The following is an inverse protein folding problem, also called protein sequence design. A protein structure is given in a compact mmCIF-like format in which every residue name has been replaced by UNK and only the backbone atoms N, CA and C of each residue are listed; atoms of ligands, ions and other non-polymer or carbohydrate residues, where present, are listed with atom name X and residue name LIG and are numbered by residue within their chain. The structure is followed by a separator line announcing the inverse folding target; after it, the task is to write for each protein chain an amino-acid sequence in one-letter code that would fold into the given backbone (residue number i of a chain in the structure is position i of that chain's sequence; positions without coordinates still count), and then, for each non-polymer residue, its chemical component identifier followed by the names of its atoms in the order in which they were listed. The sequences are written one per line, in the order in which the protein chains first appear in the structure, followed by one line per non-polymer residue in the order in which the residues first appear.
data_IF_857123756690
#
_entry.id   IF_857123756690
#
_cell.length_a   1.000
_cell.length_b   1.000
_cell.length_c   1.000
_cell.angle_alpha   90.00
_cell.angle_beta   90.00
_cell.angle_gamma   90.00
#
_symmetry.space_group_name_H-M   'P 1'
#
loop_
_entity.id
_entity.type
_entity.pdbx_description
1 polymer ?
#
# COMPACT_ATOMS: atom_id res chain seq x y z
N UNK A 1 4.45 -12.56 -45.39
CA UNK A 1 3.68 -11.32 -45.07
C UNK A 1 2.08 -12.06 -45.84
N UNK A 2 1.08 -12.34 -44.51
CA UNK A 2 -0.28 -12.73 -45.10
C UNK A 2 -1.16 -11.44 -44.31
N UNK A 3 -1.77 -11.01 -44.20
CA UNK A 3 -3.00 -10.23 -43.97
C UNK A 3 -3.19 -9.65 -42.38
N UNK A 4 -2.61 -8.27 -41.91
CA UNK A 4 -3.05 -7.73 -40.85
C UNK A 4 -4.15 -6.53 -40.07
N UNK A 5 -4.99 -6.46 -41.62
CA UNK A 5 -6.12 -5.46 -41.54
C UNK A 5 -7.27 -5.46 -41.19
N UNK A 6 -7.96 -6.64 -41.75
CA UNK A 6 -9.50 -7.22 -41.72
C UNK A 6 -9.91 -6.68 -40.33
N UNK A 7 -9.58 -6.59 -39.26
CA UNK A 7 -10.00 -6.24 -38.12
C UNK A 7 -10.43 -4.97 -37.55
N UNK A 8 -10.69 -3.82 -38.18
CA UNK A 8 -10.60 -2.67 -38.39
C UNK A 8 -12.16 -1.83 -37.56
N UNK A 9 -13.40 -3.01 -37.93
CA UNK A 9 -14.62 -2.95 -37.81
C UNK A 9 -15.68 -3.07 -37.02
N UNK A 10 -14.43 -3.89 -35.44
CA UNK A 10 -15.29 -4.65 -34.45
C UNK A 10 -14.78 -3.94 -33.31
N UNK A 11 -15.79 -3.00 -32.74
CA UNK A 11 -15.55 -2.62 -31.12
C UNK A 11 -16.04 -3.45 -30.16
N UNK A 12 -15.06 -3.76 -29.29
CA UNK A 12 -14.48 -4.65 -28.44
C UNK A 12 -15.20 -4.07 -26.86
N UNK A 13 -16.33 -4.67 -25.83
CA UNK A 13 -16.68 -3.67 -24.95
C UNK A 13 -17.32 -4.64 -23.94
N UNK A 14 -17.63 -4.14 -22.28
CA UNK A 14 -18.98 -4.74 -21.46
C UNK A 14 -20.05 -4.54 -22.13
N UNK A 15 -20.74 -5.86 -22.34
CA UNK A 15 -21.99 -6.09 -22.76
C UNK A 15 -22.55 -4.81 -21.78
N UNK A 16 -23.97 -4.62 -22.48
CA UNK A 16 -25.35 -4.00 -21.71
C UNK A 16 -26.64 -4.66 -21.68
N UNK A 17 -27.60 -3.99 -20.43
CA UNK A 17 -29.25 -4.43 -21.13
C UNK A 17 -29.47 -4.19 -22.25
N UNK A 18 -28.83 -3.54 -23.13
CA UNK A 18 -29.58 -3.03 -24.60
C UNK A 18 -28.93 -3.97 -25.70
N UNK A 19 -27.65 -4.60 -25.45
CA UNK A 19 -27.17 -5.83 -25.72
C UNK A 19 -27.83 -7.09 -25.90
N UNK A 20 -28.52 -7.59 -24.91
CA UNK A 20 -29.47 -8.25 -25.04
C UNK A 20 -30.13 -9.52 -25.80
N UNK A 21 -30.59 -8.56 -26.97
CA UNK A 21 -31.47 -9.02 -28.17
C UNK A 21 -30.76 -9.35 -29.05
N UNK A 22 -29.63 -8.11 -29.42
CA UNK A 22 -28.69 -8.93 -30.37
C UNK A 22 -27.68 -10.17 -29.58
N UNK A 23 -27.46 -10.11 -28.58
CA UNK A 23 -26.42 -11.53 -28.04
C UNK A 23 -27.44 -12.84 -28.67
N UNK A 24 -28.80 -13.00 -27.95
CA UNK A 24 -30.22 -14.00 -27.88
C UNK A 24 -30.70 -14.33 -29.42
N UNK A 25 -30.10 -12.77 -30.53
CA UNK A 25 -30.20 -14.10 -32.17
C UNK A 25 -29.26 -14.22 -32.65
N UNK A 26 -28.27 -13.76 -31.54
CA UNK A 26 -26.17 -14.01 -32.58
C UNK A 26 -26.42 -15.44 -31.74
N UNK A 27 -26.69 -16.03 -31.17
CA UNK A 27 -26.33 -16.98 -30.25
C UNK A 27 -27.14 -18.46 -31.01
N UNK A 28 -28.67 -18.28 -30.84
CA UNK A 28 -29.72 -18.36 -31.79
C UNK A 28 -29.45 -19.12 -33.37
N UNK A 29 -28.66 -18.17 -33.75
CA UNK A 29 -27.77 -18.58 -35.63
C UNK A 29 -26.27 -19.26 -35.10
N UNK A 30 -25.80 -19.48 -34.22
CA UNK A 30 -24.80 -19.93 -33.97
C UNK A 30 -24.80 -21.14 -33.34
N UNK A 31 -25.03 -22.27 -33.93
CA UNK A 31 -25.42 -23.95 -33.41
C UNK A 31 -23.51 -24.35 -33.91
N UNK A 32 -22.92 -25.39 -32.75
CA UNK A 32 -23.57 -26.05 -31.81
C UNK A 32 -24.06 -25.43 -30.71
N UNK A 33 -23.79 -24.02 -30.52
CA UNK A 33 -24.37 -23.31 -29.33
C UNK A 33 -25.54 -23.76 -28.76
N UNK A 34 -26.03 -24.22 -27.16
CA UNK A 34 -26.85 -23.93 -26.52
C UNK A 34 -27.56 -22.51 -26.86
N UNK A 35 -29.11 -21.99 -26.94
CA UNK A 35 -29.88 -21.57 -26.89
C UNK A 35 -30.12 -21.42 -25.17
N UNK A 36 -29.58 -20.83 -24.22
CA UNK A 36 -30.23 -20.32 -22.93
C UNK A 36 -31.86 -19.50 -23.16
N UNK A 37 -31.91 -19.08 -22.17
CA UNK A 37 -33.18 -18.54 -21.86
C UNK A 37 -33.19 -17.05 -22.24
N UNK A 38 -33.79 -16.19 -22.75
CA UNK A 38 -33.55 -14.85 -22.79
C UNK A 38 -32.78 -13.99 -21.14
N UNK A 39 -33.94 -14.62 -20.43
CA UNK A 39 -33.20 -13.99 -19.05
C UNK A 39 -32.04 -14.13 -18.90
N UNK A 40 -31.53 -15.29 -18.97
CA UNK A 40 -30.18 -15.84 -18.61
C UNK A 40 -29.21 -14.50 -19.23
N UNK A 41 -29.39 -14.25 -20.63
CA UNK A 41 -28.72 -13.12 -21.32
C UNK A 41 -28.93 -11.82 -20.86
N UNK A 42 -29.93 -11.55 -20.33
CA UNK A 42 -29.91 -10.65 -19.84
C UNK A 42 -29.44 -10.17 -18.64
N UNK A 43 -29.29 -11.09 -17.61
CA UNK A 43 -28.41 -11.63 -16.53
C UNK A 43 -26.58 -11.52 -16.92
N UNK A 44 -26.36 -12.30 -18.01
CA UNK A 44 -25.03 -12.23 -18.62
C UNK A 44 -24.69 -10.90 -19.14
N UNK A 45 -25.34 -9.83 -19.66
CA UNK A 45 -25.04 -8.89 -19.93
C UNK A 45 -25.04 -7.29 -19.09
N UNK A 46 -25.60 -7.63 -17.87
CA UNK A 46 -25.36 -7.13 -16.67
C UNK A 46 -24.87 -7.44 -15.17
N UNK A 47 -25.41 -8.81 -14.51
CA UNK A 47 -25.16 -9.31 -13.59
C UNK A 47 -23.05 -9.71 -14.14
N UNK A 48 -22.85 -10.36 -15.54
CA UNK A 48 -21.40 -10.68 -15.32
C UNK A 48 -20.92 -10.04 -16.34
N UNK A 49 -21.17 -8.68 -16.69
CA UNK A 49 -20.85 -8.03 -17.44
C UNK A 49 -19.08 -7.73 -17.49
N UNK A 50 -19.10 -7.68 -16.48
CA UNK A 50 -17.15 -7.19 -15.84
C UNK A 50 -16.60 -8.79 -16.34
N UNK A 51 -17.36 -10.10 -16.64
CA UNK A 51 -15.93 -11.44 -16.85
C UNK A 51 -16.73 -11.80 -18.68
N UNK A 52 -18.21 -10.85 -19.19
CA UNK A 52 -18.30 -10.86 -20.44
C UNK A 52 -17.76 -9.80 -21.87
N UNK A 53 -17.50 -10.19 -22.73
CA UNK A 53 -17.22 -9.13 -23.70
C UNK A 53 -18.16 -9.53 -25.12
N UNK A 54 -19.05 -8.23 -25.15
CA UNK A 54 -19.79 -7.83 -26.37
C UNK A 54 -18.96 -7.39 -27.73
N UNK A 55 -19.11 -7.64 -28.80
CA UNK A 55 -17.93 -7.26 -29.86
C UNK A 55 -19.35 -6.66 -31.10
N UNK A 56 -18.76 -5.10 -31.34
CA UNK A 56 -20.15 -4.64 -32.28
C UNK A 56 -19.62 -4.20 -33.61
N UNK A 57 -20.54 -4.70 -34.68
CA UNK A 57 -19.63 -4.00 -36.40
C UNK A 57 -20.30 -2.92 -36.51
N UNK A 58 -20.60 -1.80 -36.94
CA UNK A 58 -22.08 -1.22 -37.66
C UNK A 58 -22.92 -0.79 -36.55
N UNK A 59 -22.80 -1.07 -34.87
CA UNK A 59 -23.58 -0.57 -34.12
C UNK A 59 -24.15 -2.04 -33.88
N UNK A 60 -24.33 -3.06 -34.36
CA UNK A 60 -25.10 -4.32 -33.93
C UNK A 60 -24.19 -5.14 -33.29
N UNK A 61 -24.59 -6.26 -32.65
CA UNK A 61 -23.97 -7.12 -32.41
C UNK A 61 -23.40 -7.98 -33.03
N UNK A 62 -22.15 -8.31 -33.24
CA UNK A 62 -21.33 -8.87 -34.25
C UNK A 62 -20.80 -10.19 -33.79
N UNK A 63 -20.34 -10.40 -32.08
CA UNK A 63 -19.88 -11.60 -31.43
C UNK A 63 -20.09 -10.88 -30.02
N UNK A 64 -20.12 -12.35 -28.95
CA UNK A 64 -20.11 -12.74 -27.97
C UNK A 64 -19.82 -13.61 -27.23
N UNK A 65 -19.05 -13.48 -25.77
CA UNK A 65 -18.36 -14.35 -24.81
C UNK A 65 -19.22 -13.61 -23.57
N UNK A 66 -19.96 -15.29 -22.92
CA UNK A 66 -20.13 -15.39 -21.86
C UNK A 66 -18.97 -15.77 -21.07
N UNK A 67 -18.20 -15.17 -19.61
CA UNK A 67 -17.62 -15.83 -18.86
C UNK A 67 -17.99 -15.63 -17.13
N UNK A 68 -17.46 -16.66 -16.39
CA UNK A 68 -17.79 -16.57 -14.97
C UNK A 68 -16.30 -16.75 -13.84
N UNK A 69 -16.30 -16.51 -13.11
CA UNK A 69 -15.02 -17.25 -11.99
C UNK A 69 -15.81 -18.23 -11.70
N UNK A 70 -15.22 -19.69 -11.71
CA UNK A 70 -15.51 -20.93 -10.68
C UNK A 70 -15.71 -20.59 -9.43
N UNK A 71 -17.25 -20.74 -9.09
CA UNK A 71 -17.14 -20.74 -7.19
C UNK A 71 -15.26 -21.24 -6.86
N UNK A 72 -14.87 -20.82 -5.47
CA UNK A 72 -13.56 -21.41 -4.93
C UNK A 72 -12.36 -21.03 -5.95
N UNK A 73 -12.71 -20.85 -7.19
CA UNK A 73 -11.39 -20.59 -8.30
C UNK A 73 -11.08 -19.31 -8.65
N UNK A 74 -10.67 -18.50 -7.66
CA UNK A 74 -10.32 -17.18 -7.73
C UNK A 74 -9.57 -16.47 -8.76
N UNK A 75 -8.63 -17.86 -9.04
CA UNK A 75 -7.32 -17.00 -10.12
C UNK A 75 -7.90 -18.07 -11.50
N UNK A 76 -9.53 -18.58 -11.34
CA UNK A 76 -9.67 -19.04 -12.75
C UNK A 76 -10.63 -18.09 -13.80
N UNK A 77 -10.96 -18.21 -14.63
CA UNK A 77 -11.74 -18.14 -15.62
C UNK A 77 -12.45 -18.87 -16.10
N UNK A 78 -14.12 -19.01 -16.42
CA UNK A 78 -14.86 -20.00 -17.32
C UNK A 78 -15.15 -19.53 -18.20
N UNK A 79 -15.16 -19.67 -19.58
CA UNK A 79 -15.63 -19.56 -20.88
C UNK A 79 -16.71 -20.35 -21.26
N UNK A 80 -17.97 -19.88 -20.64
CA UNK A 80 -19.05 -20.58 -20.83
C UNK A 80 -19.61 -20.68 -22.43
N UNK A 81 -19.86 -19.36 -23.27
CA UNK A 81 -19.99 -19.82 -24.72
C UNK A 81 -19.62 -18.58 -25.03
N UNK A 82 -18.86 -18.89 -26.60
CA UNK A 82 -18.40 -17.74 -27.73
C UNK A 82 -18.96 -17.65 -28.79
N UNK A 83 -19.67 -16.65 -29.46
CA UNK A 83 -20.79 -16.81 -30.84
C UNK A 83 -20.02 -15.77 -31.08
N UNK A 84 -19.70 -15.90 -32.37
CA UNK A 84 -19.32 -15.20 -33.47
C UNK A 84 -20.29 -15.25 -34.81
N UNK A 85 -20.78 -13.89 -34.98
CA UNK A 85 -21.38 -13.49 -36.97
C UNK A 85 -20.66 -14.82 -37.63
N UNK A 86 -21.44 -15.70 -38.41
CA UNK A 86 -21.05 -16.53 -39.93
C UNK A 86 -20.11 -15.38 -40.57
N UNK A 87 -20.01 -14.20 -41.21
CA UNK A 87 -19.54 -13.66 -41.94
C UNK A 87 -18.01 -12.98 -41.25
N UNK A 88 -17.62 -13.26 -40.05
CA UNK A 88 -16.93 -12.95 -38.98
C UNK A 88 -16.03 -14.40 -38.64
N UNK A 89 -16.32 -15.34 -38.85
CA UNK A 89 -15.98 -16.86 -38.10
C UNK A 89 -14.84 -17.16 -39.28
N UNK A 90 -13.64 -17.47 -38.36
CA UNK A 90 -12.10 -17.92 -38.97
C UNK A 90 -11.37 -16.47 -39.27
N UNK A 91 -11.60 -15.57 -38.93
CA UNK A 91 -10.64 -14.27 -38.73
C UNK A 91 -10.90 -13.72 -37.86
N UNK A 92 -10.33 -14.65 -36.27
CA UNK A 92 -9.62 -14.70 -35.54
C UNK A 92 -10.14 -13.66 -34.30
N UNK A 93 -11.06 -13.82 -34.49
CA UNK A 93 -12.17 -12.58 -33.77
C UNK A 93 -12.49 -13.31 -31.77
N UNK A 94 -12.82 -14.47 -32.14
CA UNK A 94 -13.08 -15.34 -31.20
C UNK A 94 -11.65 -15.19 -30.11
N UNK A 95 -10.73 -15.46 -30.56
CA UNK A 95 -9.24 -15.16 -30.25
C UNK A 95 -8.64 -13.83 -29.48
N UNK A 96 -9.33 -13.07 -30.10
CA UNK A 96 -9.17 -11.25 -29.91
C UNK A 96 -10.45 -11.18 -28.49
N UNK A 97 -11.39 -11.51 -28.68
CA UNK A 97 -12.32 -11.36 -27.41
C UNK A 97 -11.75 -11.99 -26.29
N UNK A 98 -10.98 -13.31 -26.05
CA UNK A 98 -10.96 -14.19 -24.67
C UNK A 98 -9.17 -12.89 -24.62
N UNK A 99 -8.68 -12.68 -25.50
CA UNK A 99 -7.32 -11.65 -25.18
C UNK A 99 -7.83 -9.62 -24.66
N UNK A 100 -8.88 -9.49 -25.24
CA UNK A 100 -9.56 -8.32 -24.88
C UNK A 100 -10.26 -8.23 -23.22
N UNK A 101 -10.88 -9.84 -23.06
CA UNK A 101 -11.49 -10.13 -21.94
C UNK A 101 -9.85 -10.31 -20.39
N UNK A 102 -8.92 -10.61 -21.27
CA UNK A 102 -7.74 -11.01 -20.06
C UNK A 102 -6.95 -9.69 -19.61
N UNK A 103 -7.53 -8.68 -20.53
CA UNK A 103 -6.58 -7.57 -20.61
C UNK A 103 -7.35 -6.75 -19.27
N UNK A 104 -8.86 -7.11 -18.65
CA UNK A 104 -9.37 -6.22 -17.67
C UNK A 104 -8.63 -6.58 -16.77
N UNK A 105 -8.61 -5.06 -15.51
CA UNK A 105 -8.50 -4.96 -14.01
C UNK A 105 -8.92 -6.31 -13.75
N UNK A 106 -10.01 -6.40 -13.62
CA UNK A 106 -10.73 -7.46 -12.48
C UNK A 106 -10.08 -9.04 -13.12
N UNK A 107 -10.13 -8.83 -13.72
CA UNK A 107 -9.22 -10.33 -14.60
C UNK A 107 -7.49 -10.68 -14.52
N UNK A 108 -7.05 -9.20 -13.68
CA UNK A 108 -5.54 -9.47 -13.90
C UNK A 108 -4.76 -10.42 -13.02
N UNK A 109 -5.29 -11.25 -12.35
CA UNK A 109 -4.55 -12.10 -11.30
C UNK A 109 -4.86 -13.66 -12.14
N UNK A 110 -5.60 -13.41 -12.98
CA UNK A 110 -5.77 -15.27 -13.32
C UNK A 110 -4.68 -15.97 -13.93
N UNK A 111 -4.97 -17.07 -13.81
CA UNK A 111 -3.66 -17.58 -14.14
C UNK A 111 -4.26 -19.22 -15.35
N UNK A 112 -5.77 -19.51 -15.04
CA UNK A 112 -6.23 -20.62 -15.71
C UNK A 112 -7.18 -19.98 -16.79
N UNK A 113 -7.55 -20.08 -17.98
CA UNK A 113 -9.17 -20.42 -18.53
C UNK A 113 -9.33 -21.47 -18.78
N UNK A 114 -10.65 -21.64 -18.82
CA UNK A 114 -11.17 -22.91 -18.63
C UNK A 114 -12.58 -22.93 -19.67
N UNK A 115 -12.93 -23.81 -20.26
CA UNK A 115 -14.18 -24.20 -20.99
C UNK A 115 -14.68 -25.46 -21.12
N UNK A 116 -15.82 -25.53 -21.30
CA UNK A 116 -16.29 -27.00 -21.16
C UNK A 116 -16.78 -27.03 -23.40
N UNK A 117 -16.23 -28.70 -23.85
CA UNK A 117 -16.35 -28.48 -25.17
C UNK A 117 -16.41 -30.01 -25.40
N UNK A 118 -18.44 -30.44 -26.38
CA UNK A 118 -17.95 -31.79 -26.45
C UNK A 118 -17.36 -32.20 -27.66
N UNK A 119 -16.87 -33.57 -28.06
CA UNK A 119 -16.14 -34.59 -28.62
C UNK A 119 -16.19 -34.16 -29.95
N UNK A 120 -17.60 -33.75 -30.19
CA UNK A 120 -17.82 -33.94 -31.57
C UNK A 120 -17.31 -32.21 -32.09
N UNK A 121 -17.55 -31.42 -31.25
CA UNK A 121 -17.66 -30.08 -31.75
C UNK A 121 -15.69 -29.74 -31.99
N UNK A 122 -15.11 -30.56 -32.94
CA UNK A 122 -13.78 -30.11 -33.04
C UNK A 122 -13.56 -29.30 -33.30
N UNK A 123 -13.97 -27.65 -34.29
CA UNK A 123 -13.81 -25.91 -34.34
C UNK A 123 -13.22 -25.52 -32.71
N UNK A 124 -14.31 -25.88 -31.72
CA UNK A 124 -13.69 -25.17 -30.87
C UNK A 124 -12.87 -26.07 -29.87
N UNK A 125 -12.15 -27.68 -29.81
CA UNK A 125 -11.76 -28.06 -29.40
C UNK A 125 -10.04 -27.84 -30.42
N UNK A 126 -9.77 -27.34 -31.48
CA UNK A 126 -9.03 -26.77 -32.57
C UNK A 126 -8.42 -25.18 -31.73
N UNK A 127 -9.49 -24.48 -31.68
CA UNK A 127 -9.63 -23.11 -31.31
C UNK A 127 -9.01 -23.19 -29.54
N UNK A 128 -9.39 -23.83 -28.67
CA UNK A 128 -8.81 -23.98 -27.40
C UNK A 128 -7.24 -24.28 -27.23
N UNK A 129 -7.09 -25.04 -28.08
CA UNK A 129 -5.43 -25.36 -28.33
C UNK A 129 -4.40 -24.61 -28.68
N UNK A 130 -4.91 -23.90 -29.86
CA UNK A 130 -4.32 -22.90 -30.56
C UNK A 130 -4.22 -21.83 -29.65
N UNK A 131 -5.68 -21.76 -28.93
CA UNK A 131 -5.78 -20.31 -28.02
C UNK A 131 -4.41 -20.46 -26.71
N UNK A 132 -4.03 -21.57 -26.38
CA UNK A 132 -3.12 -22.47 -25.18
C UNK A 132 -1.89 -21.83 -25.60
N UNK A 133 -1.39 -22.26 -26.73
CA UNK A 133 -0.20 -21.70 -27.77
C UNK A 133 -0.28 -20.50 -27.38
N UNK A 134 -0.61 -19.23 -28.05
CA UNK A 134 -1.01 -18.08 -28.15
C UNK A 134 -0.59 -17.51 -26.83
N UNK A 135 -1.38 -18.00 -25.78
CA UNK A 135 -1.48 -17.62 -24.21
C UNK A 135 0.01 -17.71 -23.21
N UNK A 136 0.27 -18.62 -24.26
CA UNK A 136 2.33 -19.54 -23.68
C UNK A 136 1.84 -20.15 -22.13
N UNK A 137 0.52 -21.13 -22.21
CA UNK A 137 -0.12 -21.55 -21.16
C UNK A 137 -0.19 -23.04 -21.45
N UNK A 138 0.27 -24.11 -21.07
CA UNK A 138 -0.27 -25.61 -20.90
C UNK A 138 -1.54 -25.94 -21.11
N UNK A 139 -1.84 -27.01 -21.67
CA UNK A 139 -3.20 -27.95 -22.54
C UNK A 139 -3.31 -28.69 -21.25
N UNK A 140 -4.66 -29.41 -20.71
CA UNK A 140 -4.91 -30.13 -19.94
C UNK A 140 -6.92 -30.53 -20.54
N UNK A 141 -6.80 -31.65 -20.76
CA UNK A 141 -8.00 -32.05 -21.08
C UNK A 141 -8.68 -33.42 -19.95
N UNK A 142 -10.17 -33.06 -19.04
CA UNK A 142 -10.62 -34.01 -18.38
C UNK A 142 -11.91 -34.15 -18.43
N UNK A 143 -12.86 -35.44 -18.75
CA UNK A 143 -14.48 -35.28 -18.57
C UNK A 143 -14.50 -34.32 -17.19
N UNK A 144 -15.89 -33.51 -17.49
CA UNK A 144 -16.48 -33.08 -16.68
C UNK A 144 -17.67 -33.45 -15.82
N UNK A 145 -18.30 -33.66 -17.12
CA UNK A 145 -19.94 -34.26 -17.37
C UNK A 145 -20.24 -35.41 -18.16
N UNK A 146 -20.16 -36.47 -17.52
CA UNK A 146 -20.73 -37.65 -18.54
C UNK A 146 -22.00 -37.87 -18.89
N UNK A 147 -22.36 -38.35 -19.82
CA UNK A 147 -23.65 -38.53 -20.72
C UNK A 147 -24.54 -38.54 -20.10
N UNK A 148 -24.58 -39.72 -18.86
CA UNK A 148 -24.96 -40.01 -17.71
C UNK A 148 -25.82 -38.87 -16.89
N UNK A 149 -24.89 -38.03 -17.18
CA UNK A 149 -25.15 -36.83 -15.71
C UNK A 149 -26.58 -36.32 -16.53
N UNK A 150 -26.98 -35.99 -17.45
CA UNK A 150 -27.92 -35.11 -18.48
C UNK A 150 -29.25 -35.68 -17.73
N UNK A 151 -29.67 -36.44 -16.96
CA UNK A 151 -30.77 -36.86 -16.49
C UNK A 151 -32.02 -37.40 -18.19
N UNK A 152 -31.58 -37.92 -18.67
CA UNK A 152 -32.02 -38.69 -19.61
C UNK A 152 -32.18 -38.00 -21.05
N UNK A 153 -31.58 -36.43 -20.85
CA UNK A 153 -31.73 -35.38 -22.30
C UNK A 153 -30.41 -36.33 -23.09
N UNK A 154 -30.52 -36.55 -24.72
CA UNK A 154 -29.52 -37.36 -24.86
C UNK A 154 -28.58 -35.37 -25.17
N UNK A 155 -27.69 -36.09 -24.91
CA UNK A 155 -26.16 -35.06 -24.60
C UNK A 155 -24.91 -35.88 -24.42
N UNK A 156 -23.75 -35.35 -25.32
CA UNK A 156 -22.51 -35.81 -25.43
C UNK A 156 -22.06 -35.40 -23.80
N UNK A 157 -20.30 -36.17 -23.62
CA UNK A 157 -20.04 -35.62 -22.41
C UNK A 157 -19.50 -34.76 -22.77
N UNK A 158 -19.36 -33.59 -21.61
CA UNK A 158 -18.49 -32.55 -21.68
C UNK A 158 -17.10 -32.51 -20.90
N UNK A 159 -16.25 -31.95 -21.92
CA UNK A 159 -14.44 -32.26 -21.68
C UNK A 159 -14.04 -30.76 -21.24
N UNK A 160 -14.34 -31.00 -20.14
CA UNK A 160 -12.91 -29.48 -19.03
C UNK A 160 -11.94 -29.60 -20.15
N UNK A 161 -11.58 -28.39 -20.72
CA UNK A 161 -9.86 -27.74 -21.05
C UNK A 161 -9.87 -26.98 -20.35
N UNK A 162 -8.24 -27.00 -19.83
CA UNK A 162 -7.72 -25.90 -18.90
C UNK A 162 -6.83 -25.61 -19.89
N UNK A 163 -6.74 -24.23 -19.65
CA UNK A 163 -5.59 -23.81 -20.39
C UNK A 163 -4.91 -22.95 -19.05
N UNK A 164 -3.19 -22.83 -18.73
CA UNK A 164 -3.00 -22.53 -17.84
C UNK A 164 -1.35 -23.06 -17.64
N UNK A 165 -0.35 -22.45 -16.62
CA UNK A 165 -0.92 -21.18 -16.30
C UNK A 165 -0.55 -20.13 -16.77
N UNK A 166 -1.23 -19.54 -17.33
CA UNK A 166 -1.00 -18.29 -18.51
C UNK A 166 -0.82 -16.88 -17.72
N UNK A 167 0.30 -16.19 -18.23
CA UNK A 167 0.66 -14.87 -17.38
C UNK A 167 0.08 -13.62 -18.15
N UNK A 168 -0.97 -13.06 -17.35
CA UNK A 168 -1.46 -11.96 -17.97
C UNK A 168 -0.48 -10.81 -17.31
N UNK A 169 -0.64 -9.60 -18.03
CA UNK A 169 0.40 -8.65 -18.39
C UNK A 169 0.52 -8.15 -17.13
N UNK A 170 -0.30 -8.10 -15.78
CA UNK A 170 -0.06 -7.42 -14.82
C UNK A 170 0.68 -8.65 -13.86
N UNK A 171 0.32 -10.13 -13.90
CA UNK A 171 1.57 -10.68 -13.84
C UNK A 171 3.18 -10.70 -14.09
N UNK A 172 3.10 -10.61 -15.49
CA UNK A 172 4.67 -10.18 -15.84
C UNK A 172 5.09 -9.11 -15.23
N UNK A 173 4.30 -8.43 -14.81
CA UNK A 173 4.54 -6.83 -13.96
C UNK A 173 5.42 -7.48 -12.47
N UNK A 174 4.60 -8.49 -12.10
CA UNK A 174 4.98 -8.22 -10.79
C UNK A 174 6.04 -9.43 -10.31
N UNK A 175 6.32 -10.38 -11.41
CA UNK A 175 7.72 -11.12 -11.78
C UNK A 175 8.51 -10.21 -11.48
N UNK A 176 8.43 -9.24 -12.78
CA UNK A 176 9.81 -8.58 -12.81
C UNK A 176 10.23 -7.16 -11.55
N UNK A 177 9.10 -6.84 -10.78
CA UNK A 177 9.41 -6.21 -10.02
C UNK A 177 9.95 -7.38 -8.54
N UNK A 178 9.54 -8.45 -8.58
CA UNK A 178 10.27 -9.58 -7.26
C UNK A 178 11.22 -10.03 -7.88
N UNK A 179 11.81 -9.27 -9.12
CA UNK A 179 13.17 -9.64 -9.28
C UNK A 179 14.24 -8.93 -8.64
N UNK A 180 14.06 -7.34 -8.82
CA UNK A 180 14.86 -6.36 -8.23
C UNK A 180 15.16 -6.40 -6.85
N UNK A 181 14.15 -7.12 -5.94
CA UNK A 181 14.22 -7.16 -4.43
C UNK A 181 14.95 -8.33 -4.43
N UNK A 182 15.16 -9.37 -5.30
CA UNK A 182 15.70 -10.98 -4.65
C UNK A 182 16.85 -10.74 -3.57
N UNK A 183 17.84 -9.75 -4.04
CA UNK A 183 18.69 -9.92 -3.39
C UNK A 183 18.54 -9.18 -1.59
N UNK A 184 17.90 -7.85 -1.78
CA UNK A 184 17.47 -7.45 -0.39
C UNK A 184 16.60 -8.79 0.54
N UNK A 185 15.65 -9.29 -0.26
CA UNK A 185 14.97 -10.78 0.61
C UNK A 185 15.84 -11.66 1.11
N UNK A 186 17.29 -12.34 0.20
CA UNK A 186 18.11 -12.51 0.88
C UNK A 186 19.01 -12.22 1.69
N UNK A 187 19.57 -10.99 1.89
CA UNK A 187 20.40 -10.65 2.93
C UNK A 187 20.68 -9.43 3.62
N UNK A 188 19.17 -8.89 3.34
CA UNK A 188 18.58 -8.17 4.47
C UNK A 188 18.19 -8.68 5.47
N UNK A 189 18.50 -7.70 6.88
CA UNK A 189 17.41 -8.78 8.05
C UNK A 189 16.03 -8.55 7.97
N UNK A 190 15.41 -10.02 8.58
CA UNK A 190 13.80 -9.62 8.38
C UNK A 190 13.01 -8.40 9.30
N UNK A 191 13.48 -7.52 10.10
CA UNK A 191 13.06 -6.47 10.31
C UNK A 191 12.43 -5.29 9.48
N UNK A 192 13.35 -5.25 8.28
CA UNK A 192 12.80 -4.78 7.29
C UNK A 192 11.63 -4.43 7.12
N UNK A 193 10.78 -3.14 6.89
CA UNK A 193 9.20 -2.65 7.06
C UNK A 193 9.04 -2.18 5.89
N UNK A 194 9.53 -0.77 5.34
CA UNK A 194 9.60 0.18 4.37
C UNK A 194 9.72 -0.51 2.66
N UNK A 195 10.46 -1.59 2.68
CA UNK A 195 10.98 -2.26 1.43
C UNK A 195 9.50 -3.55 1.26
N UNK A 196 8.68 -4.09 2.31
CA UNK A 196 7.48 -4.58 2.03
C UNK A 196 6.56 -3.45 1.81
N UNK A 197 6.03 -2.58 2.70
CA UNK A 197 5.10 -1.27 2.04
C UNK A 197 5.03 -1.24 0.63
N UNK A 198 6.45 -0.68 -0.02
CA UNK A 198 7.32 -0.02 -1.10
C UNK A 198 8.16 -1.06 -1.66
N UNK A 199 7.46 -2.08 -2.33
CA UNK A 199 8.34 -3.16 -2.53
C UNK A 199 9.07 -2.88 -4.30
N UNK A 200 9.74 -1.49 -4.12
CA UNK A 200 10.65 -1.07 -5.50
C UNK A 200 11.57 -0.65 -4.82
N UNK A 201 12.53 -1.06 -5.92
CA UNK A 201 14.15 -0.36 -5.74
C UNK A 201 13.72 0.95 -7.06
N UNK A 202 13.81 2.11 -5.53
CA UNK A 202 14.17 3.41 -6.29
C UNK A 202 15.78 3.67 -6.17
N UNK A 203 15.78 4.64 -7.83
CA UNK A 203 17.18 4.97 -8.09
C UNK A 203 17.40 6.61 -7.96
N UNK A 204 16.93 7.18 -8.20
CA UNK A 204 16.66 8.89 -7.93
C UNK A 204 15.28 9.37 -7.37
N UNK A 205 15.85 10.10 -6.97
CA UNK A 205 14.70 11.34 -6.56
C UNK A 205 14.93 12.97 -6.88
N UNK A 206 14.22 13.57 -6.60
CA UNK A 206 13.91 14.99 -6.45
C UNK A 206 12.51 15.93 -6.27
N UNK A 207 12.63 16.67 -5.31
CA UNK A 207 11.30 17.22 -4.89
C UNK A 207 10.38 16.30 -4.05
N UNK A 208 9.28 16.28 -4.33
CA UNK A 208 7.91 15.14 -3.77
C UNK A 208 8.39 13.96 -5.11
N UNK A 209 9.06 13.70 -5.47
CA UNK A 209 9.36 13.08 -6.82
C UNK A 209 9.89 11.42 -6.89
N UNK A 210 9.72 10.68 -6.95
CA UNK A 210 10.84 9.24 -6.61
C UNK A 210 10.86 8.53 -8.30
N UNK A 211 11.72 7.86 -8.58
CA UNK A 211 11.48 6.80 -9.85
C UNK A 211 12.33 5.79 -9.23
N UNK A 212 11.82 4.87 -10.21
CA UNK A 212 12.12 3.45 -9.65
C UNK A 212 12.96 3.16 -10.77
N UNK A 213 14.10 1.75 -11.13
CA UNK A 213 14.61 0.99 -12.11
C UNK A 213 14.18 0.77 -13.19
N UNK A 214 12.97 1.04 -13.48
CA UNK A 214 12.12 0.59 -14.16
C UNK A 214 11.45 2.55 -14.85
N UNK A 215 11.90 3.59 -14.61
CA UNK A 215 11.43 4.80 -14.57
C UNK A 215 10.07 5.07 -14.36
N UNK A 216 9.46 4.38 -13.43
CA UNK A 216 8.29 4.70 -13.40
C UNK A 216 8.33 5.87 -11.79
N UNK A 217 7.29 6.70 -12.17
CA UNK A 217 7.47 8.07 -11.27
C UNK A 217 6.53 7.93 -10.41
N UNK A 218 6.79 8.23 -9.21
CA UNK A 218 5.87 7.95 -7.91
C UNK A 218 5.70 9.91 -6.74
N UNK A 219 4.64 10.27 -6.55
CA UNK A 219 4.64 11.03 -5.53
C UNK A 219 4.72 10.52 -4.63
N UNK A 220 5.82 11.17 -3.99
CA UNK A 220 5.56 11.03 -1.97
C UNK A 220 5.55 11.85 -1.37
N UNK A 221 4.34 10.79 -0.38
CA UNK A 221 3.93 11.80 0.79
C UNK A 221 4.33 11.06 1.58
N UNK A 222 5.59 10.19 1.79
CA UNK A 222 5.82 9.45 2.88
C UNK A 222 7.08 10.42 3.55
N UNK A 223 7.89 11.04 2.60
CA UNK A 223 8.78 12.21 3.14
C UNK A 223 9.91 12.13 3.90
N UNK A 224 9.94 10.33 3.75
CA UNK A 224 10.97 9.67 5.05
C UNK A 224 10.36 9.69 6.06
N UNK A 225 8.92 9.68 6.51
CA UNK A 225 8.72 9.73 7.50
C UNK A 225 8.99 11.18 8.69
N UNK A 226 8.68 12.05 7.39
CA UNK A 226 9.02 13.38 7.73
C UNK A 226 10.04 14.32 7.83
N UNK A 227 11.09 12.83 7.36
CA UNK A 227 12.86 14.14 7.50
C UNK A 227 12.64 15.13 6.22
N UNK A 228 11.83 14.86 5.30
CA UNK A 228 12.52 15.69 4.18
C UNK A 228 11.07 16.80 3.85
N UNK A 229 11.30 17.47 4.72
CA UNK A 229 10.20 18.84 4.54
C UNK A 229 10.24 19.51 3.46
N UNK A 230 11.28 19.83 3.17
CA UNK A 230 12.47 20.31 2.10
C UNK A 230 12.27 19.48 0.76
N UNK A 231 12.04 18.71 0.40
CA UNK A 231 11.82 17.60 -0.83
C UNK A 231 13.20 16.71 -0.90
N UNK A 232 13.04 15.86 -2.02
CA UNK A 232 14.14 14.97 -2.11
C UNK A 232 15.12 15.79 -2.96
N UNK A 233 16.75 15.85 -2.76
CA UNK A 233 17.28 16.76 -3.37
C UNK A 233 17.72 18.43 -3.56
N UNK A 234 16.95 19.13 -2.35
CA UNK A 234 16.88 20.44 -2.62
C UNK A 234 17.74 21.21 -3.36
N UNK A 235 18.22 22.22 -4.73
CA UNK A 235 19.01 22.07 -4.86
C UNK A 235 20.30 23.61 -4.03
N UNK A 236 19.51 24.16 -3.32
CA UNK A 236 19.73 24.55 -2.28
C UNK A 236 20.90 23.96 -1.18
N UNK A 237 19.93 23.12 -0.81
CA UNK A 237 20.77 22.05 0.56
C UNK A 237 22.09 21.32 -0.84
N UNK A 238 21.70 20.52 -1.49
CA UNK A 238 22.50 19.74 -1.91
C UNK A 238 24.17 20.93 -2.45
N UNK A 239 23.76 22.21 -2.84
CA UNK A 239 24.85 22.71 -3.78
C UNK A 239 25.96 22.86 -2.53
N UNK A 240 25.12 23.33 -1.31
CA UNK A 240 25.91 23.67 -0.39
C UNK A 240 26.38 22.55 0.75
N UNK A 241 26.08 21.73 0.68
CA UNK A 241 26.86 20.23 1.12
C UNK A 241 27.94 20.06 -0.01
N UNK A 242 28.02 19.98 -1.28
CA UNK A 242 28.76 19.42 -2.52
C UNK A 242 29.84 20.44 -2.37
N UNK A 243 29.73 22.15 -2.10
CA UNK A 243 30.68 22.79 -1.84
C UNK A 243 31.07 23.07 -0.37
N UNK A 244 30.65 22.97 0.64
CA UNK A 244 31.58 22.11 2.04
C UNK A 244 32.37 21.22 1.87
N UNK A 245 32.39 19.88 0.79
CA UNK A 245 33.00 18.92 0.72
C UNK A 245 34.28 18.99 0.08
N UNK A 246 33.99 19.71 -0.95
CA UNK A 246 34.81 20.35 -2.31
C UNK A 246 35.82 21.13 -1.87
N UNK A 247 35.68 22.04 -0.89
CA UNK A 247 36.99 23.02 -0.19
C UNK A 247 37.11 22.01 0.79
N UNK A 248 37.14 21.10 0.97
CA UNK A 248 37.77 20.06 2.18
C UNK A 248 37.26 20.59 3.59
N UNK A 249 35.49 21.01 3.44
CA UNK A 249 35.58 21.66 5.02
C UNK A 249 35.76 19.99 6.24
N UNK A 250 35.52 20.29 7.64
CA UNK A 250 35.52 19.35 8.36
C UNK A 250 34.33 18.72 8.80
N UNK A 251 34.69 17.30 8.32
CA UNK A 251 33.46 16.30 8.14
C UNK A 251 33.22 15.70 9.64
N UNK A 252 34.18 15.03 10.47
CA UNK A 252 33.78 14.90 11.59
C UNK A 252 34.86 15.64 12.93
N UNK A 253 34.56 16.61 13.89
CA UNK A 253 34.72 17.23 15.02
C UNK A 253 34.93 16.87 16.13
N UNK A 254 33.80 15.82 16.47
CA UNK A 254 33.10 15.36 18.07
C UNK A 254 33.01 16.71 18.43
N UNK A 255 33.70 17.31 19.69
CA UNK A 255 33.01 18.52 20.28
C UNK A 255 33.54 19.89 19.63
N UNK A 256 34.30 19.92 18.45
CA UNK A 256 35.63 20.85 18.07
C UNK A 256 34.48 22.06 17.46
N UNK A 257 35.21 23.00 17.81
CA UNK A 257 34.54 24.31 17.62
C UNK A 257 35.23 24.45 15.92
N UNK A 258 34.22 24.19 14.97
CA UNK A 258 34.45 24.42 13.52
C UNK A 258 33.94 25.71 13.31
N UNK A 259 33.79 26.17 11.56
CA UNK A 259 33.32 27.37 11.38
C UNK A 259 31.62 26.84 11.21
N UNK A 260 31.44 25.84 10.40
CA UNK A 260 30.60 25.29 9.91
C UNK A 260 29.09 24.98 11.64
N UNK A 261 29.57 24.80 12.63
CA UNK A 261 29.26 24.64 13.88
C UNK A 261 28.78 26.18 14.30
N UNK A 262 29.57 27.07 14.29
CA UNK A 262 29.04 28.71 14.46
C UNK A 262 28.41 29.31 14.00
N UNK A 263 28.37 28.93 12.34
CA UNK A 263 27.43 29.46 11.42
C UNK A 263 26.00 29.00 11.10
N UNK A 264 26.03 27.77 11.99
CA UNK A 264 24.44 26.70 12.20
C UNK A 264 24.19 27.48 13.42
N UNK A 265 25.16 27.76 14.67
CA UNK A 265 24.37 28.43 16.00
C UNK A 265 24.07 29.59 15.58
N UNK A 266 25.02 30.71 14.89
CA UNK A 266 24.07 31.99 14.99
C UNK A 266 22.85 32.35 13.79
N UNK A 267 23.32 31.18 12.93
CA UNK A 267 22.04 30.90 12.23
C UNK A 267 20.07 30.77 13.03
N UNK A 268 20.44 29.40 13.67
CA UNK A 268 19.55 28.97 14.77
C UNK A 268 19.04 29.78 15.51
N UNK A 269 19.82 30.57 16.49
CA UNK A 269 19.28 31.65 16.94
C UNK A 269 18.62 32.99 16.48
N UNK A 270 19.55 33.65 15.58
CA UNK A 270 18.80 34.84 14.69
C UNK A 270 18.03 34.40 13.59
N UNK A 271 17.55 33.02 13.50
CA UNK A 271 16.59 33.02 12.00
C UNK A 271 15.34 32.58 12.94
N UNK A 272 15.54 31.35 13.69
CA UNK A 272 14.55 30.53 15.02
C UNK A 272 14.11 31.30 16.31
N UNK A 273 15.13 30.86 17.33
CA UNK A 273 14.92 31.55 18.61
C UNK A 273 14.59 32.80 18.82
N UNK A 274 15.86 33.71 18.20
CA UNK A 274 15.57 35.35 18.88
C UNK A 274 14.28 35.89 18.38
N UNK A 275 13.73 35.66 17.41
CA UNK A 275 12.50 36.61 16.92
C UNK A 275 11.32 35.95 17.19
N UNK A 276 11.62 34.60 17.98
CA UNK A 276 10.19 33.97 18.88
C UNK A 276 10.49 34.47 20.23
N UNK A 277 11.76 34.84 20.68
CA UNK A 277 11.66 35.54 21.86
C UNK A 277 12.02 33.99 23.19
N UNK A 278 12.76 33.18 22.14
CA UNK A 278 13.29 31.66 23.19
C UNK A 278 14.33 31.80 23.41
N UNK A 279 14.75 32.24 24.83
CA UNK A 279 15.66 31.46 25.22
C UNK A 279 16.50 30.35 25.27
N UNK A 280 16.82 29.69 24.71
CA UNK A 280 17.71 27.91 24.59
C UNK A 280 19.33 28.13 24.55
N UNK A 281 19.71 27.57 25.10
CA UNK A 281 20.74 26.75 24.67
C UNK A 281 20.84 25.52 23.56
N UNK A 282 21.81 24.64 23.20
CA UNK A 282 21.69 24.24 22.16
C UNK A 282 22.95 22.94 22.73
N UNK A 283 22.38 21.68 22.93
CA UNK A 283 23.14 20.05 23.08
C UNK A 283 23.72 19.38 21.74
N UNK A 284 24.50 19.29 21.16
CA UNK A 284 24.89 18.29 20.40
C UNK A 284 24.84 16.88 20.43
N UNK A 285 23.54 16.10 20.21
CA UNK A 285 23.01 14.32 20.99
C UNK A 285 24.06 13.86 19.79
N UNK A 286 24.11 12.35 19.61
CA UNK A 286 24.60 11.42 18.71
C UNK A 286 23.25 11.97 17.60
N UNK A 287 23.58 11.40 16.64
CA UNK A 287 22.60 12.20 15.33
C UNK A 287 21.18 11.05 15.13
N UNK A 288 20.64 10.62 15.97
CA UNK A 288 19.45 10.37 16.08
C UNK A 288 18.53 10.89 17.21
N UNK A 289 17.08 10.70 16.49
CA UNK A 289 16.16 11.54 17.47
C UNK A 289 15.92 10.84 19.01
N UNK A 290 16.17 9.40 18.88
CA UNK A 290 16.53 8.49 20.36
C UNK A 290 17.77 9.14 21.40
N UNK A 291 18.61 9.65 20.68
CA UNK A 291 19.73 10.13 21.21
C UNK A 291 19.50 11.40 21.95
N UNK A 292 18.82 12.15 21.37
CA UNK A 292 17.89 13.79 21.66
C UNK A 292 17.07 13.34 22.97
N UNK A 293 16.17 12.87 22.73
CA UNK A 293 15.15 12.28 23.87
C UNK A 293 15.61 11.22 24.97
N UNK A 294 16.87 10.54 25.00
CA UNK A 294 17.56 9.97 25.50
C UNK A 294 18.13 11.00 26.88
N UNK A 295 18.89 12.14 25.68
CA UNK A 295 19.47 13.29 26.54
C UNK A 295 18.78 13.95 27.47
N UNK A 296 17.30 14.23 26.58
CA UNK A 296 16.68 15.66 27.38
C UNK A 296 16.23 14.37 28.59
N UNK A 297 15.48 13.58 28.73
CA UNK A 297 14.92 12.28 29.68
C UNK A 297 16.55 12.05 30.60
N UNK A 298 17.83 12.15 30.69
CA UNK A 298 18.70 12.15 31.74
C UNK A 298 18.81 13.85 32.40
N UNK A 299 18.78 15.08 31.21
CA UNK A 299 19.31 16.40 32.00
C UNK A 299 17.90 16.83 32.28
N UNK A 300 16.61 15.94 32.65
CA UNK A 300 15.77 16.27 33.16
C UNK A 300 15.62 16.04 35.09
N UNK A 301 16.03 14.40 34.62
CA UNK A 301 16.43 13.68 35.42
C UNK A 301 17.71 14.28 36.52
N UNK A 302 18.79 14.66 36.51
CA UNK A 302 19.70 15.25 37.26
C UNK A 302 18.73 17.00 37.53
N UNK A 303 18.72 17.72 36.78
CA UNK A 303 18.18 19.20 36.82
C UNK A 303 16.94 19.01 38.39
N UNK A 304 16.22 17.88 38.31
CA UNK A 304 15.26 18.14 39.28
C UNK A 304 15.48 16.76 39.99
N UNK A 305 16.62 16.22 40.47
CA UNK A 305 16.73 15.06 41.50
C UNK A 305 16.24 14.07 41.47
N UNK A 306 15.11 13.66 40.38
CA UNK A 306 13.85 12.79 40.65
C UNK A 306 14.19 11.72 39.36
N UNK A 307 14.20 10.72 39.16
CA UNK A 307 14.22 9.57 38.31
C UNK A 307 12.56 9.27 36.97
N UNK A 308 11.65 9.55 37.76
CA UNK A 308 10.64 9.28 36.80
C UNK A 308 9.91 9.86 36.16
N UNK A 309 9.32 9.75 35.11
CA UNK A 309 9.34 10.46 33.40
C UNK A 309 7.33 10.29 33.08
N UNK A 310 7.09 11.25 32.99
CA UNK A 310 5.45 11.20 32.45
C UNK A 310 5.70 11.19 30.92
N UNK A 311 5.25 9.63 30.33
CA UNK A 311 4.95 9.84 29.14
C UNK A 311 2.85 9.95 28.88
N UNK A 312 2.63 10.02 27.55
CA UNK A 312 1.14 9.69 27.04
C UNK A 312 0.97 8.65 26.41
N UNK A 313 -0.30 8.44 26.54
CA UNK A 313 -0.32 6.93 25.67
C UNK A 313 -0.52 7.33 24.43
N UNK A 314 -0.50 6.29 23.31
CA UNK A 314 0.53 6.47 21.84
C UNK A 314 1.13 7.22 21.58
N UNK A 315 2.45 7.89 22.26
CA UNK A 315 3.21 8.39 22.26
C UNK A 315 4.50 7.38 21.61
N UNK A 316 5.52 7.68 20.71
CA UNK A 316 6.71 7.42 20.06
C UNK A 316 7.84 8.33 20.65
N UNK A 317 9.08 8.00 21.28
CA UNK A 317 10.33 8.77 21.47
C UNK A 317 11.18 7.73 21.59
N UNK A 318 10.79 6.36 20.56
CA UNK A 318 12.37 6.08 20.22
C UNK A 318 12.43 4.39 20.60
N UNK A 319 13.66 3.79 19.96
CA UNK A 319 13.79 2.31 20.49
C UNK A 319 14.80 1.72 20.99
N UNK A 320 15.74 2.75 21.19
CA UNK A 320 16.90 1.86 23.11
C UNK A 320 16.02 2.17 24.05
N UNK A 321 16.78 1.49 24.95
CA UNK A 321 16.18 1.37 26.26
C UNK A 321 15.36 2.23 26.70
N UNK A 322 16.11 3.69 27.34
CA UNK A 322 15.57 4.65 27.65
C UNK A 322 14.36 5.39 27.17
N UNK A 323 14.66 5.79 25.40
CA UNK A 323 13.75 6.27 24.69
C UNK A 323 12.31 5.02 24.46
N UNK A 324 12.49 3.96 24.70
CA UNK A 324 11.60 2.97 24.15
C UNK A 324 10.99 2.89 25.40
N UNK A 325 11.34 3.33 27.01
CA UNK A 325 10.39 3.05 28.21
C UNK A 325 9.22 4.05 28.18
N UNK A 326 9.52 5.11 27.34
CA UNK A 326 8.59 6.07 26.96
C UNK A 326 7.91 6.17 26.10
N UNK A 327 7.95 5.08 24.93
CA UNK A 327 7.06 4.94 23.97
C UNK A 327 6.07 4.08 24.42
N UNK A 328 5.14 4.57 24.28
CA UNK A 328 3.67 3.70 24.61
C UNK A 328 2.93 2.80 23.57
N UNK A 329 3.29 2.50 22.54
CA UNK A 329 2.86 1.36 21.51
C UNK A 329 3.13 -0.07 21.26
N UNK A 330 2.44 -0.78 21.62
CA UNK A 330 2.90 -2.15 22.00
C UNK A 330 3.73 -3.29 21.07
N UNK A 331 3.41 -2.67 20.07
CA UNK A 331 4.11 -3.19 18.91
C UNK A 331 5.73 -3.20 19.07
N UNK A 332 6.34 -2.52 19.42
CA UNK A 332 7.33 -1.93 20.11
C UNK A 332 8.02 -2.18 21.16
N UNK A 333 6.79 -2.28 21.89
CA UNK A 333 7.07 -2.87 23.59
C UNK A 333 7.24 -4.09 23.48
N UNK A 334 8.03 -5.25 23.41
CA UNK A 334 8.29 -6.66 23.82
C UNK A 334 9.01 -6.16 25.49
N UNK A 335 8.28 -6.85 26.64
CA UNK A 335 8.70 -7.44 28.06
C UNK A 335 10.21 -7.85 27.92
N UNK A 336 10.57 -8.52 26.67
CA UNK A 336 12.00 -9.63 26.62
C UNK A 336 12.99 -8.23 26.63
N UNK A 337 12.85 -7.15 26.41
CA UNK A 337 13.76 -6.21 26.07
C UNK A 337 13.42 -4.72 26.55
N UNK A 338 12.58 -4.36 27.18
CA UNK A 338 11.63 -2.94 27.71
C UNK A 338 12.35 -3.11 28.66
N UNK A 339 12.33 -1.31 29.48
CA UNK A 339 13.00 -0.79 30.77
C UNK A 339 11.46 -0.38 31.13
N UNK A 340 10.69 -0.54 32.21
CA UNK A 340 9.59 -0.31 32.73
C UNK A 340 9.38 0.77 33.87
N UNK A 341 10.80 0.95 34.28
CA UNK A 341 10.90 1.78 35.59
C UNK A 341 11.68 3.36 35.54
N UNK A 342 10.47 3.92 36.18
CA UNK A 342 10.57 5.33 36.02
C UNK A 342 10.20 6.06 35.16
N UNK A 343 9.00 5.23 34.89
CA UNK A 343 7.85 5.71 33.72
C UNK A 343 6.69 5.62 34.16
N UNK A 344 5.73 6.45 34.06
CA UNK A 344 4.34 6.67 34.48
C UNK A 344 3.41 7.43 32.85
N UNK A 345 2.72 6.10 32.81
CA UNK A 345 1.85 7.08 31.45
C UNK A 345 0.87 7.31 31.52
N UNK A 346 0.21 8.54 31.19
CA UNK A 346 -0.71 9.69 31.37
C UNK A 346 -1.97 9.27 29.78
N UNK A 347 -3.09 9.42 30.06
CA UNK A 347 -3.58 9.78 29.08
C UNK A 347 -3.39 10.75 28.32
N UNK A 348 -3.26 11.11 27.13
CA UNK A 348 -3.60 11.83 25.92
C UNK A 348 -4.62 13.19 25.78
N UNK A 349 -4.42 14.01 25.19
CA UNK A 349 -6.03 14.53 24.99
C UNK A 349 -6.95 13.76 24.01
N UNK A 350 -8.28 13.88 24.71
CA UNK A 350 -9.53 13.03 23.81
C UNK A 350 -9.20 11.53 24.19
N UNK A 351 -8.29 11.58 25.05
CA UNK A 351 -7.87 9.73 24.56
C UNK A 351 -9.64 8.67 25.48
N UNK A 352 -10.25 9.58 26.50
CA UNK A 352 -11.29 9.58 27.38
C UNK A 352 -12.33 10.35 26.83
N UNK A 353 -12.15 10.45 25.28
CA UNK A 353 -13.15 11.48 24.16
C UNK A 353 -13.67 12.58 24.78
N UNK A 354 -14.05 13.14 24.04
CA UNK A 354 -14.33 15.11 23.73
C UNK A 354 -14.87 15.24 25.06
N UNK A 355 -15.43 14.91 25.89
CA UNK A 355 -15.89 15.74 27.35
C UNK A 355 -15.06 15.34 28.72
N UNK A 356 -13.69 14.39 28.20
CA UNK A 356 -13.09 14.42 29.46
C UNK A 356 -11.65 15.12 28.96
N UNK A 357 -11.45 15.98 30.21
CA UNK A 357 -10.19 17.05 30.12
C UNK A 357 -9.07 15.93 30.84
N UNK A 358 -8.17 15.34 30.01
CA UNK A 358 -7.35 14.35 30.83
C UNK A 358 -6.28 15.09 31.63
N UNK A 359 -6.23 16.25 31.76
CA UNK A 359 -5.10 17.39 32.52
C UNK A 359 -6.04 17.42 33.82
N UNK A 360 -7.46 17.21 33.97
CA UNK A 360 -7.43 17.21 35.55
C UNK A 360 -7.62 15.77 36.36
N UNK A 361 -7.58 14.32 35.39
CA UNK A 361 -6.61 13.22 36.02
C UNK A 361 -5.29 13.33 36.37
N UNK A 362 -4.62 13.92 35.45
CA UNK A 362 -2.72 14.45 35.96
C UNK A 362 -2.72 14.45 37.02
N UNK A 363 -3.90 16.20 37.29
CA UNK A 363 -3.69 16.77 37.99
C UNK A 363 -3.90 15.59 39.20
N UNK A 364 -4.82 15.25 39.78
CA UNK A 364 -5.69 14.35 41.06
C UNK A 364 -4.42 13.45 41.28
N UNK A 365 -3.95 13.04 40.30
CA UNK A 365 -2.90 12.12 40.33
C UNK A 365 -1.69 12.51 40.84
N UNK A 366 -1.13 14.27 41.00
CA UNK A 366 0.22 14.49 40.96
C UNK A 366 -0.14 15.01 42.63
N UNK A 367 -1.36 15.57 42.91
CA UNK A 367 -1.97 16.30 44.18
C UNK A 367 -2.14 14.77 45.44
N UNK A 368 -2.24 13.33 44.88
CA UNK A 368 -2.39 12.33 45.82
C UNK A 368 -0.92 11.60 46.16
N UNK A 369 -0.68 12.23 47.78
CA UNK A 369 0.74 11.64 47.88
C UNK A 369 0.71 9.67 48.09
N UNK A 370 -0.68 9.35 47.58
CA UNK A 370 -0.57 7.55 47.46
C UNK A 370 -0.88 7.20 46.43
N UNK A 371 -1.11 8.18 45.23
CA UNK A 371 -1.28 7.60 43.75
C UNK A 371 -0.04 6.57 43.26
N UNK A 372 0.88 6.29 43.90
CA UNK A 372 1.90 5.03 43.74
C UNK A 372 2.89 5.68 42.79
N UNK A 373 2.67 6.57 42.22
CA UNK A 373 4.14 7.49 41.87
C UNK A 373 4.97 8.41 42.53
N UNK A 374 6.21 8.26 42.23
CA UNK A 374 7.00 9.26 42.60
C UNK A 374 6.91 10.51 42.13
N UNK A 375 7.80 12.00 42.25
CA UNK A 375 7.02 13.62 41.83
C UNK A 375 8.15 13.33 40.92
N UNK A 376 7.35 13.59 39.43
CA UNK A 376 7.73 13.28 38.16
C UNK A 376 9.36 14.12 37.53
N UNK A 377 10.21 13.77 37.27
CA UNK A 377 11.43 15.24 36.98
C UNK A 377 10.66 15.81 35.46
N UNK A 378 10.27 15.17 34.49
CA UNK A 378 9.48 15.62 33.56
C UNK A 378 8.44 15.09 33.00
N UNK A 379 7.18 15.63 32.38
CA UNK A 379 6.19 14.99 31.27
C UNK A 379 6.99 15.32 29.94
N UNK A 380 7.00 14.45 29.04
CA UNK A 380 7.48 14.35 27.47
C UNK A 380 6.51 14.13 26.34
N UNK A 381 6.17 14.60 25.12
CA UNK A 381 4.96 14.94 24.78
C UNK A 381 4.94 15.67 23.03
N UNK A 382 4.52 14.68 22.64
CA UNK A 382 3.84 15.31 21.05
C UNK A 382 3.10 16.07 21.27
N UNK A 383 3.21 17.64 20.58
CA UNK A 383 1.99 18.01 20.43
C UNK A 383 1.39 17.50 19.12
N UNK A 384 1.41 16.76 18.38
CA UNK A 384 0.79 16.24 17.23
C UNK A 384 1.44 14.84 17.22
N UNK A 385 0.65 13.55 17.91
CA UNK A 385 1.39 12.34 17.80
C UNK A 385 1.85 11.72 16.98
N UNK A 386 3.00 11.63 15.84
CA UNK A 386 2.49 10.51 14.51
C UNK A 386 2.69 9.43 14.26
N UNK A 387 3.54 8.74 14.65
CA UNK A 387 3.32 6.70 14.80
C UNK A 387 1.90 6.34 15.73
N UNK A 388 1.72 7.39 16.69
CA UNK A 388 0.54 7.08 17.39
C UNK A 388 -0.68 7.34 16.57
N UNK A 389 -0.33 8.13 15.49
CA UNK A 389 -2.42 7.77 14.46
C UNK A 389 -2.18 9.21 14.52
N UNK A 390 -1.64 10.29 14.09
CA UNK A 390 -1.49 11.68 14.01
C UNK A 390 -3.14 12.19 15.05
N UNK A 391 -2.91 12.30 16.50
CA UNK A 391 -3.85 12.87 17.03
C UNK A 391 -3.02 14.03 17.25
N UNK A 392 -3.91 14.78 17.41
CA UNK A 392 -3.65 16.45 17.14
C UNK A 392 -3.96 16.98 18.57
N UNK A 393 -3.62 17.21 20.04
CA UNK A 393 -3.66 17.70 21.09
C UNK A 393 -3.89 19.42 21.09
N UNK A 394 -4.87 19.30 21.28
CA UNK A 394 -5.74 20.76 21.39
C UNK A 394 -4.67 22.05 22.15
N UNK A 395 -4.74 22.99 21.66
CA UNK A 395 -4.20 23.95 22.24
C UNK A 395 -4.59 24.58 23.66
N UNK A 396 -5.29 24.04 23.92
CA UNK A 396 -6.51 25.19 24.96
C UNK A 396 -5.73 23.27 26.09
N UNK A 397 -5.26 22.14 25.72
CA UNK A 397 -4.84 20.77 26.51
C UNK A 397 -3.37 21.27 27.34
N UNK A 398 -2.64 21.62 25.94
CA UNK A 398 -0.94 21.98 25.81
C UNK A 398 -0.76 23.04 27.06
N UNK A 399 -1.56 24.35 26.87
CA UNK A 399 -1.96 25.54 27.88
C UNK A 399 -2.02 24.73 29.64
N UNK A 400 -2.97 23.67 29.45
CA UNK A 400 -2.94 22.99 30.81
C UNK A 400 -1.79 22.00 31.08
N UNK A 401 -1.51 21.30 30.10
CA UNK A 401 -0.32 20.93 30.68
C UNK A 401 1.08 21.61 31.19
N UNK A 402 1.21 22.46 30.48
CA UNK A 402 2.60 23.57 30.58
C UNK A 402 2.23 24.09 31.75
N UNK A 403 0.73 24.24 32.38
CA UNK A 403 0.50 24.87 34.01
C UNK A 403 0.83 24.15 34.92
N UNK A 404 0.06 22.79 34.52
CA UNK A 404 0.60 21.71 35.54
C UNK A 404 1.99 21.73 35.54
N UNK A 405 3.21 21.45 35.01
CA UNK A 405 4.12 21.61 34.72
C UNK A 405 5.08 22.86 35.63
N UNK A 406 4.48 24.25 35.28
CA UNK A 406 4.87 25.26 36.49
C UNK A 406 4.04 25.15 37.84
N UNK A 407 3.27 24.34 37.94
CA UNK A 407 2.79 24.68 39.19
C UNK A 407 3.20 23.37 40.70
N UNK A 408 3.80 22.32 39.79
CA UNK A 408 4.30 20.96 40.56
C UNK A 408 5.82 21.02 40.06
N UNK A 409 6.32 22.17 39.73
CA UNK A 409 7.68 22.16 39.45
C UNK A 409 8.33 20.95 38.27
N UNK A 410 7.73 20.83 37.71
CA UNK A 410 8.09 19.47 36.42
C UNK A 410 8.45 20.38 35.50
N UNK A 411 9.65 19.43 34.80
CA UNK A 411 9.71 19.84 33.66
C UNK A 411 8.84 19.94 32.22
N UNK A 412 8.68 20.51 31.30
CA UNK A 412 8.04 20.06 30.10
C UNK A 412 9.09 19.82 29.12
N UNK A 413 8.71 19.06 28.84
CA UNK A 413 9.61 18.05 27.48
C UNK A 413 8.51 17.97 25.85
N UNK A 414 9.14 19.37 25.28
CA UNK A 414 8.51 18.52 24.05
C UNK A 414 9.15 18.34 22.81
N UNK A 415 8.62 16.62 22.63
CA UNK A 415 9.56 15.89 21.69
C UNK A 415 8.53 16.67 19.90
N UNK A 416 9.72 17.49 19.41
CA UNK A 416 9.30 18.18 18.03
C UNK A 416 9.90 17.13 17.10
N UNK A 417 11.19 15.96 17.19
CA UNK A 417 11.01 15.48 15.89
C UNK A 417 10.83 14.90 14.56
N UNK A 418 9.53 15.02 14.51
CA UNK A 418 8.27 14.56 13.19
C UNK A 418 7.31 15.61 13.15
#
# INVERSE_FOLDING_TARGET
MKNKDEYKSIAFGKPGKKDAAGVYELVKESPPLDLNSFYSYLLLCTHYRDTCVVGKAEGRVASFLSAYFPPKKSDTVFIWQIAVDKSLQEKGVASAMVKHLLKRRNLSMIKYVEATVTPENKNSSIFFKRLAEKLGGGFNEKTLFREKDFAGIEHEKEVLFTIGPIKTPKLRELERESSGLKLFKKKESKVRSYSRSFPKVFDHAKGALLYDEGNNRYIDFFAGAGTLNYGHNNPALTNAMINYLRRGGVVHGLDQATTCKREFIEKIYSTILEPRGLDYKLQFTGPTGTNAVETALKLARLVKDSSNIISFTNGFHGMTMGSLAVTGNDFYRDESHVNRDNVAFMPYDGYFGPKVDTTDYIRRFLEDSSSGVDDPAAMIVETVQGEGGVNVASLKWIKKLQRLCQEFEILLIVDDIQ
#
